data_IF_930273039304
#
_entry.id   IF_930273039304
#
_cell.length_a   1.000
_cell.length_b   1.000
_cell.length_c   1.000
_cell.angle_alpha   90.00
_cell.angle_beta   90.00
_cell.angle_gamma   90.00
#
_symmetry.space_group_name_H-M   'P 1'
#
loop_
_entity.id
_entity.type
_entity.pdbx_description
1 polymer ?
#
# COMPACT_ATOMS: atom_id res chain seq x y z
N UNK A 1 -11.55 12.01 -27.66
CA UNK A 1 -13.07 11.78 -27.11
C UNK A 1 -13.09 10.01 -26.75
N UNK A 2 -12.25 9.56 -27.33
CA UNK A 2 -12.10 7.82 -26.84
C UNK A 2 -11.50 7.56 -26.28
N UNK A 3 -11.42 5.84 -25.51
CA UNK A 3 -9.86 5.24 -25.09
C UNK A 3 -8.94 5.69 -26.13
N UNK A 4 -9.20 4.91 -27.50
CA UNK A 4 -7.69 5.01 -28.44
C UNK A 4 -7.17 6.46 -28.66
N UNK A 5 -8.00 7.40 -28.80
CA UNK A 5 -7.32 8.84 -28.90
C UNK A 5 -6.76 9.45 -27.61
N UNK A 6 -7.10 9.06 -26.50
CA UNK A 6 -6.52 8.62 -25.16
C UNK A 6 -5.16 7.88 -24.95
N UNK A 7 -5.00 7.04 -25.13
CA UNK A 7 -3.67 6.30 -25.41
C UNK A 7 -2.54 6.64 -26.53
N UNK A 8 -3.19 7.33 -27.55
CA UNK A 8 -2.16 8.00 -28.28
C UNK A 8 -1.93 9.33 -27.73
N UNK A 9 -2.53 10.09 -27.07
CA UNK A 9 -2.25 11.56 -26.50
C UNK A 9 -1.15 10.84 -25.55
N UNK A 10 -1.91 9.69 -25.07
CA UNK A 10 -0.29 9.37 -23.35
C UNK A 10 0.96 9.15 -24.40
N UNK A 11 0.86 8.23 -25.59
CA UNK A 11 2.10 8.41 -25.99
C UNK A 11 3.06 9.20 -26.23
N UNK A 12 2.49 10.54 -26.57
CA UNK A 12 3.35 12.08 -27.28
C UNK A 12 3.69 12.80 -25.87
N UNK A 13 3.62 11.71 -24.84
CA UNK A 13 4.24 12.54 -23.41
C UNK A 13 5.52 12.25 -23.70
N UNK A 14 6.41 13.29 -23.96
CA UNK A 14 7.93 12.75 -23.37
C UNK A 14 8.23 13.44 -21.95
N UNK A 15 9.05 12.16 -21.36
CA UNK A 15 9.39 12.22 -20.13
C UNK A 15 10.83 11.97 -20.09
N UNK A 16 11.24 12.79 -19.76
CA UNK A 16 12.62 13.20 -18.88
C UNK A 16 12.93 12.60 -17.66
N UNK A 17 13.68 11.44 -17.33
CA UNK A 17 13.75 10.76 -16.23
C UNK A 17 15.28 10.49 -15.64
N UNK A 18 15.18 11.34 -14.49
CA UNK A 18 16.24 11.11 -13.75
C UNK A 18 16.58 10.06 -12.72
N UNK A 19 16.75 8.77 -13.01
CA UNK A 19 17.41 7.87 -12.33
C UNK A 19 17.91 7.94 -11.05
N UNK A 20 17.30 7.83 -10.18
CA UNK A 20 18.04 7.62 -8.13
C UNK A 20 18.36 6.23 -7.73
N UNK A 21 19.33 6.37 -7.10
CA UNK A 21 19.75 4.61 -7.09
C UNK A 21 18.18 4.27 -5.73
N UNK A 22 18.01 3.13 -6.17
CA UNK A 22 16.73 2.28 -5.34
C UNK A 22 17.29 1.46 -4.83
N UNK A 23 16.24 0.85 -3.87
CA UNK A 23 16.62 -0.55 -3.00
C UNK A 23 15.30 -1.22 -2.89
N UNK A 24 15.26 -2.40 -3.80
CA UNK A 24 13.67 -2.58 -3.49
C UNK A 24 13.35 -3.98 -2.67
N UNK A 25 14.29 -4.50 -2.30
CA UNK A 25 14.65 -5.65 -1.05
C UNK A 25 14.39 -5.04 0.60
N UNK A 26 13.53 -5.25 1.63
CA UNK A 26 13.45 -5.01 2.59
C UNK A 26 15.28 -5.21 3.52
N UNK A 27 15.49 -6.51 3.13
CA UNK A 27 16.65 -6.80 3.89
C UNK A 27 17.83 -6.10 3.37
N UNK A 28 18.02 -5.64 1.44
CA UNK A 28 19.04 -5.03 1.62
C UNK A 28 18.49 -3.17 1.96
N UNK A 29 17.67 -3.14 1.93
CA UNK A 29 17.46 -1.64 2.57
C UNK A 29 17.51 -1.59 4.12
N UNK A 30 17.39 -2.45 5.19
CA UNK A 30 18.19 -2.33 6.89
C UNK A 30 19.64 -2.83 5.96
N UNK A 31 20.54 -3.03 5.43
CA UNK A 31 21.29 -2.79 4.97
C UNK A 31 22.16 -1.20 5.51
N UNK A 32 23.93 -1.91 6.18
CA UNK A 32 24.53 -0.45 6.18
C UNK A 32 24.69 0.21 4.82
N UNK A 33 24.70 1.60 4.64
CA UNK A 33 24.92 2.31 3.48
C UNK A 33 24.10 1.96 2.25
N UNK A 34 22.82 1.39 2.31
CA UNK A 34 21.71 1.22 1.58
C UNK A 34 20.90 2.47 1.05
N UNK A 35 20.95 2.95 -0.56
CA UNK A 35 20.32 4.14 -0.46
C UNK A 35 19.05 4.08 0.36
N UNK A 36 18.74 5.37 0.65
CA UNK A 36 17.46 5.69 1.40
C UNK A 36 16.27 5.80 0.02
N UNK A 37 14.98 5.07 0.82
CA UNK A 37 13.98 5.02 0.02
C UNK A 37 13.31 6.11 0.51
N UNK A 38 13.33 6.99 1.13
CA UNK A 38 13.22 8.36 1.27
C UNK A 38 14.02 9.73 1.76
N UNK A 39 14.06 10.84 1.08
CA UNK A 39 15.45 11.42 1.71
C UNK A 39 15.20 12.41 3.53
N UNK A 40 14.33 11.99 3.39
CA UNK A 40 13.49 12.80 4.83
C UNK A 40 13.44 11.75 6.18
N UNK A 41 13.24 10.28 5.83
CA UNK A 41 13.59 9.78 7.01
C UNK A 41 14.40 8.14 6.73
N UNK A 42 14.64 7.79 7.77
CA UNK A 42 15.81 6.37 7.72
C UNK A 42 14.55 4.95 7.08
N UNK A 43 15.54 3.97 6.65
CA UNK A 43 15.02 3.28 6.03
C UNK A 43 14.32 2.56 6.79
N UNK A 44 14.46 1.98 8.38
CA UNK A 44 13.77 1.52 9.29
C UNK A 44 12.65 2.65 9.74
N UNK A 45 12.00 2.77 9.46
CA UNK A 45 10.71 3.71 10.32
C UNK A 45 10.25 3.15 11.23
N UNK A 46 10.07 2.00 11.72
CA UNK A 46 9.77 1.35 13.10
C UNK A 46 10.31 0.36 13.70
N UNK A 47 10.86 0.26 14.56
CA UNK A 47 11.56 -0.75 15.45
C UNK A 47 11.26 -1.33 17.13
N UNK A 48 10.95 -1.93 17.48
CA UNK A 48 10.59 -1.83 18.54
C UNK A 48 10.09 -3.65 18.92
N UNK A 49 10.05 -3.79 20.13
CA UNK A 49 9.90 -5.43 20.94
C UNK A 49 8.47 -5.15 21.54
N UNK A 50 8.33 -6.57 21.62
CA UNK A 50 6.95 -7.16 22.15
C UNK A 50 7.05 -7.90 23.33
N UNK A 51 7.05 -8.20 24.34
CA UNK A 51 7.16 -9.49 25.31
C UNK A 51 8.33 -9.41 26.53
N UNK A 52 8.01 -10.58 26.79
CA UNK A 52 8.75 -10.49 28.33
C UNK A 52 10.33 -11.03 28.17
N UNK A 53 11.22 -10.27 27.68
CA UNK A 53 12.94 -10.88 27.07
C UNK A 53 13.16 -11.33 28.29
N UNK A 54 13.66 -11.40 29.70
CA UNK A 54 13.61 -11.82 30.09
C UNK A 54 13.42 -13.30 31.04
N UNK A 55 12.12 -13.11 31.00
CA UNK A 55 11.33 -14.51 31.36
C UNK A 55 11.63 -15.58 30.10
N UNK A 56 11.83 -15.06 28.55
CA UNK A 56 11.82 -15.59 27.50
C UNK A 56 13.30 -16.60 27.10
N UNK A 57 14.40 -15.75 27.65
CA UNK A 57 15.80 -16.16 27.84
C UNK A 57 16.10 -16.88 29.08
N UNK A 58 15.43 -17.08 30.02
CA UNK A 58 15.56 -17.71 30.98
C UNK A 58 14.85 -18.93 30.45
N UNK A 59 13.80 -19.29 29.79
CA UNK A 59 13.21 -20.55 28.95
C UNK A 59 14.46 -20.89 28.65
N UNK A 60 14.87 -20.53 27.16
CA UNK A 60 15.89 -20.70 26.53
C UNK A 60 16.76 -21.33 27.44
N UNK A 61 17.53 -20.64 28.02
CA UNK A 61 18.72 -21.36 29.08
C UNK A 61 18.15 -22.45 29.29
N UNK A 62 17.30 -23.17 29.66
CA UNK A 62 16.69 -24.21 30.81
C UNK A 62 16.54 -25.56 29.28
N UNK A 63 16.37 -24.80 27.92
CA UNK A 63 15.49 -25.29 27.05
C UNK A 63 16.34 -27.17 26.86
N UNK A 64 16.08 -28.07 26.50
CA UNK A 64 16.79 -29.24 25.97
C UNK A 64 16.65 -29.43 24.40
N UNK A 65 15.79 -28.69 23.82
CA UNK A 65 16.01 -28.55 22.45
C UNK A 65 15.67 -27.33 21.76
N UNK A 66 16.06 -26.89 20.92
CA UNK A 66 16.08 -25.24 20.76
C UNK A 66 15.29 -25.65 19.13
N UNK A 67 14.44 -25.17 18.06
CA UNK A 67 14.08 -25.44 16.91
C UNK A 67 13.93 -23.88 16.33
N UNK A 68 14.66 -23.89 15.26
CA UNK A 68 14.45 -22.61 14.34
C UNK A 68 14.26 -22.67 13.19
N UNK A 69 13.43 -21.48 12.55
CA UNK A 69 13.13 -21.57 11.63
C UNK A 69 13.57 -20.05 10.83
N UNK A 70 14.17 -20.11 9.49
CA UNK A 70 14.52 -18.75 8.96
C UNK A 70 13.26 -19.26 7.34
N UNK A 71 12.63 -18.11 7.38
CA UNK A 71 11.38 -17.87 6.19
C UNK A 71 11.21 -16.40 6.07
N UNK A 72 10.41 -16.74 4.57
CA UNK A 72 10.06 -15.29 4.21
C UNK A 72 8.69 -15.58 3.50
N UNK A 73 7.79 -14.73 3.57
CA UNK A 73 6.82 -14.54 2.97
C UNK A 73 6.78 -13.48 1.74
N UNK A 74 6.96 -14.10 0.70
CA UNK A 74 7.02 -12.94 -0.51
C UNK A 74 6.26 -11.79 -0.55
N UNK A 75 6.15 -10.86 -1.87
CA UNK A 75 4.96 -9.74 -1.89
C UNK A 75 3.78 -10.39 -2.50
N UNK A 76 3.03 -9.65 -2.62
CA UNK A 76 1.86 -9.96 -2.97
C UNK A 76 0.97 -9.16 -3.62
N UNK A 77 0.07 -9.49 -4.65
CA UNK A 77 -0.99 -8.40 -5.02
C UNK A 77 -2.39 -9.31 -5.08
N UNK A 78 -3.44 -8.17 -4.58
CA UNK A 78 -4.31 -8.56 -4.19
C UNK A 78 -5.44 -9.13 -5.80
N UNK A 79 -4.82 -8.60 -6.66
CA UNK A 79 -5.60 -9.02 -7.81
C UNK A 79 -7.16 -8.85 -7.93
N UNK A 80 -8.40 -7.92 -7.69
CA UNK A 80 -9.56 -8.17 -7.99
C UNK A 80 -9.93 -8.47 -9.22
N UNK A 81 -11.11 -9.17 -9.49
CA UNK A 81 -10.99 -9.37 -11.11
C UNK A 81 -11.78 -8.23 -11.40
N UNK A 82 -12.27 -7.15 -11.18
CA UNK A 82 -12.52 -5.53 -11.56
C UNK A 82 -11.18 -4.79 -11.35
N UNK A 83 -10.88 -4.56 -12.00
CA UNK A 83 -9.56 -3.34 -12.28
C UNK A 83 -10.06 -2.01 -11.37
N UNK A 84 -9.28 -1.31 -10.96
CA UNK A 84 -9.45 -0.35 -10.44
C UNK A 84 -10.03 0.80 -11.75
N UNK A 85 -10.97 1.60 -11.29
CA UNK A 85 -12.18 2.36 -12.64
C UNK A 85 -12.64 3.58 -11.00
N UNK A 86 -12.66 5.09 -11.74
CA UNK A 86 -13.14 5.94 -11.37
C UNK A 86 -13.44 6.57 -12.13
N UNK A 87 -14.65 7.46 -11.88
CA UNK A 87 -14.93 8.52 -12.46
C UNK A 87 -15.44 10.07 -11.95
N UNK A 88 -14.66 10.89 -12.05
CA UNK A 88 -14.63 12.15 -11.39
C UNK A 88 -15.80 13.02 -11.80
N UNK A 89 -16.10 14.00 -11.22
CA UNK A 89 -17.08 15.01 -11.56
C UNK A 89 -16.75 16.22 -10.35
N UNK A 90 -17.34 17.46 -11.26
CA UNK A 90 -17.33 18.54 -10.29
C UNK A 90 -18.55 19.72 -10.61
N UNK A 91 -19.59 20.18 -9.82
CA UNK A 91 -20.24 20.99 -9.86
C UNK A 91 -19.68 21.87 -9.05
N UNK A 92 -19.66 23.03 -10.72
CA UNK A 92 -19.13 24.61 -10.48
C UNK A 92 -20.46 25.55 -9.23
N UNK A 93 -21.29 25.28 -9.38
CA UNK A 93 -22.63 25.64 -8.56
C UNK A 93 -22.62 25.78 -6.99
N UNK A 94 -22.53 23.95 -7.05
CA UNK A 94 -22.26 24.09 -5.22
C UNK A 94 -20.86 23.99 -4.87
N UNK A 95 -19.60 23.29 -5.63
CA UNK A 95 -18.58 23.68 -5.31
C UNK A 95 -18.16 21.55 -5.22
N UNK A 96 -18.90 20.78 -5.05
CA UNK A 96 -18.86 19.98 -5.04
C UNK A 96 -17.81 18.43 -5.97
N UNK A 97 -17.29 18.16 -4.89
CA UNK A 97 -15.86 17.63 -5.83
C UNK A 97 -16.63 15.80 -5.67
N UNK A 98 -17.17 15.12 -6.75
CA UNK A 98 -17.42 13.96 -6.63
C UNK A 98 -16.69 13.08 -7.00
N UNK A 99 -16.58 11.84 -6.41
CA UNK A 99 -15.87 10.51 -7.18
C UNK A 99 -16.60 9.67 -7.04
N UNK A 100 -16.85 8.67 -8.12
CA UNK A 100 -17.31 7.16 -8.59
C UNK A 100 -16.40 6.06 -8.54
N UNK A 101 -16.30 5.37 -7.45
CA UNK A 101 -14.91 4.19 -7.16
C UNK A 101 -15.30 3.01 -6.81
N UNK A 102 -15.38 1.98 -7.47
CA UNK A 102 -15.06 1.03 -6.08
C UNK A 102 -13.70 1.10 -5.08
N UNK A 103 -14.23 1.31 -4.23
CA UNK A 103 -13.42 1.64 -2.95
C UNK A 103 -13.94 0.24 -1.67
N UNK A 104 -12.80 0.57 -0.30
CA UNK A 104 -13.48 -0.87 0.85
C UNK A 104 -14.35 0.14 1.63
N UNK A 105 -14.70 0.68 1.30
CA UNK A 105 -15.81 2.08 2.01
C UNK A 105 -15.87 3.34 2.07
N UNK A 106 -16.82 4.36 1.84
CA UNK A 106 -17.10 5.65 1.33
C UNK A 106 -16.60 6.88 2.55
N UNK A 107 -16.64 6.43 3.54
CA UNK A 107 -16.61 7.32 4.59
C UNK A 107 -14.76 7.91 4.42
N UNK A 108 -13.75 7.15 5.02
CA UNK A 108 -12.10 7.41 4.46
C UNK A 108 -11.69 7.83 3.21
N UNK A 109 -12.39 7.46 2.10
CA UNK A 109 -12.10 8.20 0.91
C UNK A 109 -12.33 9.20 0.72
N UNK A 110 -13.62 9.40 0.90
CA UNK A 110 -14.48 10.93 1.03
C UNK A 110 -13.56 12.08 1.55
N UNK A 111 -13.29 11.53 2.64
CA UNK A 111 -12.02 12.75 4.03
C UNK A 111 -10.80 12.66 2.87
N UNK A 112 -10.14 11.42 2.76
CA UNK A 112 -9.13 12.04 1.78
C UNK A 112 -8.98 12.69 0.93
N UNK A 113 -10.65 12.66 0.17
CA UNK A 113 -10.59 13.17 -1.52
C UNK A 113 -10.98 15.09 -0.81
N UNK A 114 -11.55 14.89 0.62
CA UNK A 114 -11.60 16.29 0.64
C UNK A 114 -10.02 17.02 0.70
N UNK A 115 -9.35 16.40 1.85
CA UNK A 115 -8.08 16.64 2.18
C UNK A 115 -7.14 17.16 1.25
N UNK A 116 -7.24 16.41 0.26
CA UNK A 116 -6.37 16.36 -1.17
C UNK A 116 -6.95 17.67 -2.03
N UNK A 117 -8.11 17.91 -1.87
CA UNK A 117 -8.94 19.36 -2.63
C UNK A 117 -8.67 20.75 -1.42
N UNK A 118 -8.13 20.33 -0.45
CA UNK A 118 -8.22 21.50 0.62
C UNK A 118 -10.20 21.94 0.81
N UNK A 119 -10.86 21.05 0.69
CA UNK A 119 -12.12 21.34 0.89
C UNK A 119 -12.62 20.69 2.10
N UNK A 120 -13.99 21.68 2.82
CA UNK A 120 -14.64 21.07 3.89
C UNK A 120 -15.05 19.80 3.47
N UNK A 121 -15.38 18.50 4.16
CA UNK A 121 -15.80 17.28 3.64
C UNK A 121 -17.35 17.08 2.95
N UNK A 122 -17.94 18.22 3.42
CA UNK A 122 -19.36 18.65 3.19
C UNK A 122 -18.96 18.97 1.28
N UNK A 123 -18.02 18.98 0.99
CA UNK A 123 -17.88 19.65 -0.52
C UNK A 123 -17.33 18.29 -1.34
N UNK A 124 -17.02 17.40 -0.70
CA UNK A 124 -16.29 15.71 -1.14
C UNK A 124 -18.02 15.10 -1.01
N UNK A 125 -17.47 14.15 -2.46
CA UNK A 125 -18.34 13.03 -1.85
C UNK A 125 -17.81 11.65 -2.82
N UNK A 126 -17.56 10.76 -2.17
CA UNK A 126 -17.25 9.43 -2.84
C UNK A 126 -18.76 8.56 -2.56
N UNK A 127 -18.97 8.27 -4.58
CA UNK A 127 -20.09 7.29 -4.21
C UNK A 127 -19.55 5.71 -4.89
N UNK A 128 -19.64 4.91 -3.87
CA UNK A 128 -19.70 3.55 -4.56
C UNK A 128 -21.13 2.80 -4.63
N UNK A 129 -20.36 1.75 -5.69
CA UNK A 129 -21.66 0.59 -6.04
C UNK A 129 -20.81 -0.83 -5.58
N UNK A 130 -21.50 -2.06 -5.97
CA UNK A 130 -21.10 -2.87 -5.81
C UNK A 130 -19.59 -2.80 -6.57
N UNK A 131 -18.66 -3.69 -5.53
CA UNK A 131 -17.53 -3.85 -5.81
C UNK A 131 -16.72 -5.17 -6.13
N UNK A 132 -16.01 -5.85 -7.60
CA UNK A 132 -15.60 -6.83 -8.09
C UNK A 132 -14.64 -7.35 -7.24
N UNK A 133 -14.64 -7.37 -5.75
CA UNK A 133 -13.41 -7.79 -5.12
C UNK A 133 -12.48 -6.79 -4.45
N UNK A 134 -12.31 -7.05 -3.19
CA UNK A 134 -11.45 -6.07 -2.22
C UNK A 134 -9.95 -6.44 -1.96
N UNK A 135 -9.98 -7.47 -1.43
CA UNK A 135 -8.83 -8.30 -0.28
C UNK A 135 -7.64 -7.41 0.15
N UNK A 136 -8.25 -6.36 0.46
CA UNK A 136 -7.57 -5.11 1.74
C UNK A 136 -6.79 -4.11 0.31
N UNK A 137 -6.95 -3.88 -0.58
CA UNK A 137 -6.12 -3.23 -2.07
C UNK A 137 -7.35 -1.69 -1.99
N UNK A 138 -8.71 -2.27 -2.20
CA UNK A 138 -8.95 -0.97 -2.61
C UNK A 138 -9.54 -0.62 -0.81
N UNK A 139 -8.89 -0.37 0.26
CA UNK A 139 -9.01 0.05 1.56
C UNK A 139 -8.61 1.39 1.52
N UNK A 140 -7.63 1.37 0.58
CA UNK A 140 -7.04 2.62 0.62
C UNK A 140 -7.36 3.79 -0.56
N UNK A 141 -7.14 5.49 -0.48
CA UNK A 141 -7.57 5.88 -1.39
C UNK A 141 -6.53 6.07 -2.90
N UNK A 142 -7.06 5.87 -3.46
CA UNK A 142 -5.69 6.21 -4.76
C UNK A 142 -5.77 7.19 -5.56
N UNK A 143 -4.31 7.63 -5.98
CA UNK A 143 -3.95 8.86 -6.71
C UNK A 143 -5.31 9.24 -7.72
N UNK A 144 -5.78 8.02 -8.51
CA UNK A 144 -6.42 8.11 -9.47
C UNK A 144 -8.03 8.58 -9.36
N UNK A 145 -8.17 8.25 -7.97
CA UNK A 145 -9.72 9.41 -7.92
C UNK A 145 -9.47 10.61 -7.75
N UNK A 146 -8.39 11.28 -7.13
CA UNK A 146 -8.00 12.65 -6.87
C UNK A 146 -7.71 13.20 -8.07
N UNK A 147 -7.18 12.72 -9.10
CA UNK A 147 -6.86 12.97 -10.48
C UNK A 147 -8.19 13.36 -11.33
N UNK A 148 -9.02 12.14 -11.53
CA UNK A 148 -10.20 12.34 -12.55
C UNK A 148 -11.28 13.21 -11.91
N UNK A 149 -11.24 13.53 -10.91
CA UNK A 149 -11.87 14.90 -9.79
C UNK A 149 -11.03 15.99 -10.48
N UNK A 150 -9.90 15.98 -10.03
CA UNK A 150 -8.85 17.67 -10.62
C UNK A 150 -9.52 17.41 -12.40
N UNK A 151 -9.54 16.27 -12.96
CA UNK A 151 -9.34 16.73 -14.42
C UNK A 151 -10.95 17.47 -14.65
N UNK A 152 -11.65 16.54 -13.95
CA UNK A 152 -13.17 16.91 -14.61
C UNK A 152 -13.67 18.45 -14.23
N UNK A 153 -12.88 18.76 -13.32
CA UNK A 153 -13.12 20.43 -12.66
C UNK A 153 -11.79 21.03 -13.67
N UNK A 154 -11.04 21.23 -13.85
CA UNK A 154 -10.70 21.77 -15.37
C UNK A 154 -10.96 21.12 -16.47
N UNK A 155 -11.86 20.69 -17.03
CA UNK A 155 -12.33 20.20 -18.05
C UNK A 155 -14.13 20.70 -18.03
N UNK A 156 -14.28 21.08 -16.87
CA UNK A 156 -15.94 21.34 -16.95
C UNK A 156 -16.92 20.26 -17.22
N UNK A 157 -16.30 18.73 -17.06
CA UNK A 157 -17.14 18.26 -17.62
C UNK A 157 -16.95 16.23 -16.94
N UNK A 158 -17.57 15.63 -16.41
CA UNK A 158 -17.19 14.08 -15.98
C UNK A 158 -15.99 13.63 -17.15
N UNK A 159 -15.32 12.96 -15.89
CA UNK A 159 -13.88 12.36 -16.38
C UNK A 159 -14.06 11.04 -15.95
N UNK A 160 -13.23 9.68 -16.87
CA UNK A 160 -12.74 8.59 -16.68
C UNK A 160 -12.07 8.23 -16.76
N UNK A 161 -11.64 7.25 -16.01
CA UNK A 161 -10.26 6.69 -16.00
C UNK A 161 -10.69 4.78 -15.75
N UNK A 162 -10.40 3.85 -16.33
CA UNK A 162 -10.26 2.62 -15.72
C UNK A 162 -8.88 1.93 -15.80
N UNK A 163 -7.97 1.47 -15.09
CA UNK A 163 -6.97 0.75 -15.29
C UNK A 163 -7.15 -0.60 -16.35
N UNK A 164 -6.00 -0.37 -16.72
CA UNK A 164 -5.94 -1.86 -17.57
C UNK A 164 -5.17 -3.07 -16.71
N UNK A 165 -5.19 -4.44 -17.16
CA UNK A 165 -4.76 -5.22 -15.91
C UNK A 165 -3.10 -5.19 -15.70
N UNK A 166 -2.17 -5.22 -17.11
CA UNK A 166 -1.22 -5.07 -16.69
C UNK A 166 -0.74 -3.96 -15.65
N UNK A 167 -1.15 -2.49 -16.13
CA UNK A 167 -0.71 -1.79 -14.69
C UNK A 167 -1.60 -1.70 -13.58
N UNK A 168 -2.55 -2.52 -13.71
CA UNK A 168 -3.31 -2.62 -11.95
C UNK A 168 -2.34 -3.39 -11.57
N UNK A 169 -1.35 -4.70 -12.16
CA UNK A 169 -0.30 -5.61 -11.46
C UNK A 169 0.84 -4.35 -10.63
N UNK A 170 0.97 -3.65 -11.30
CA UNK A 170 2.20 -2.72 -11.02
C UNK A 170 1.56 -1.42 -10.32
N UNK A 171 0.67 -0.84 -10.04
CA UNK A 171 0.00 0.25 -9.89
C UNK A 171 -0.70 -0.03 -8.50
N UNK A 172 -0.98 -1.44 -8.07
CA UNK A 172 -1.83 -2.08 -7.10
C UNK A 172 -0.99 -1.34 -5.67
N UNK A 173 -1.78 -1.62 -4.77
CA UNK A 173 -1.48 -1.94 -3.24
C UNK A 173 -0.74 -3.33 -3.19
N UNK A 174 0.45 -3.78 -3.02
CA UNK A 174 1.05 -4.70 -2.83
C UNK A 174 1.12 -5.40 -0.88
N UNK A 175 1.16 -6.47 -0.43
CA UNK A 175 1.21 -6.54 0.71
C UNK A 175 2.40 -7.91 0.91
N UNK A 176 2.47 -7.82 2.69
CA UNK A 176 3.52 -8.77 2.47
C UNK A 176 5.01 -8.77 2.80
N UNK A 177 5.40 -9.21 2.25
CA UNK A 177 7.30 -8.90 1.78
C UNK A 177 8.02 -9.04 3.08
N UNK A 178 8.07 -9.96 3.40
CA UNK A 178 8.73 -10.28 5.00
C UNK A 178 9.48 -11.08 5.13
N UNK A 179 10.98 -11.12 6.33
CA UNK A 179 11.23 -12.31 6.54
C UNK A 179 10.98 -12.17 7.86
N UNK A 180 11.47 -13.29 8.39
CA UNK A 180 11.22 -14.13 9.94
C UNK A 180 11.96 -14.77 10.08
N UNK A 181 12.56 -14.55 11.15
CA UNK A 181 13.21 -15.95 11.71
C UNK A 181 12.60 -15.85 12.96
N UNK A 182 12.05 -17.22 13.53
CA UNK A 182 11.63 -17.74 15.19
C UNK A 182 12.15 -19.19 15.60
N UNK A 183 12.32 -18.67 16.99
CA UNK A 183 12.79 -20.19 17.53
C UNK A 183 11.81 -20.86 18.95
N UNK A 184 12.21 -21.63 18.60
CA UNK A 184 11.15 -22.79 19.69
C UNK A 184 11.62 -23.52 20.57
N UNK A 185 11.97 -22.97 22.07
CA UNK A 185 12.40 -23.42 23.23
C UNK A 185 11.62 -24.61 23.17
N UNK A 186 11.78 -26.05 24.00
CA UNK A 186 11.28 -27.22 24.55
C UNK A 186 12.47 -27.87 25.43
N UNK A 187 11.53 -28.71 26.20
CA UNK A 187 11.93 -29.48 27.19
C UNK A 187 12.26 -30.43 26.92
N UNK A 188 12.71 -31.64 27.41
CA UNK A 188 13.19 -33.09 27.31
C UNK A 188 12.01 -33.93 26.52
N UNK A 189 10.28 -33.86 26.99
CA UNK A 189 9.62 -34.05 26.66
C UNK A 189 8.74 -33.68 25.33
N UNK A 190 9.88 -32.24 25.14
CA UNK A 190 8.96 -31.63 23.89
C UNK A 190 8.07 -30.38 23.83
N UNK A 191 7.84 -30.17 25.36
CA UNK A 191 6.60 -29.07 26.20
C UNK A 191 7.34 -27.87 25.32
N UNK A 192 6.72 -26.98 25.35
CA UNK A 192 6.81 -25.44 24.71
C UNK A 192 7.23 -24.86 25.82
N UNK A 193 8.28 -24.32 25.95
CA UNK A 193 8.78 -23.45 27.29
C UNK A 193 8.40 -22.11 26.88
N UNK A 194 9.21 -21.70 25.90
CA UNK A 194 9.04 -20.11 25.19
C UNK A 194 9.08 -20.08 23.59
N UNK A 195 8.96 -18.72 22.98
CA UNK A 195 9.19 -18.66 21.59
C UNK A 195 9.87 -17.34 21.36
N UNK A 196 10.57 -16.60 20.96
CA UNK A 196 11.50 -15.28 20.09
C UNK A 196 11.40 -15.42 18.99
N UNK A 197 11.26 -14.28 18.48
CA UNK A 197 11.61 -14.17 16.55
C UNK A 197 11.71 -12.44 16.16
N UNK A 198 11.85 -12.63 14.91
CA UNK A 198 12.22 -11.10 14.68
C UNK A 198 11.79 -11.73 13.45
N UNK A 199 10.96 -10.03 12.60
CA UNK A 199 10.57 -9.84 11.75
C UNK A 199 10.39 -8.75 11.05
N UNK A 200 11.19 -8.77 9.99
CA UNK A 200 11.58 -7.05 8.95
C UNK A 200 10.97 -7.24 7.50
N UNK A 201 9.50 -6.11 7.75
CA UNK A 201 8.58 -6.12 6.82
C UNK A 201 9.03 -5.05 5.81
N UNK A 202 9.00 -4.86 4.82
CA UNK A 202 8.91 -4.44 3.70
C UNK A 202 7.80 -3.15 3.44
N UNK A 203 7.78 -1.87 3.79
CA UNK A 203 6.37 -1.36 3.82
C UNK A 203 6.43 -0.46 2.49
N UNK A 204 7.49 -0.42 1.37
CA UNK A 204 7.58 0.32 0.50
C UNK A 204 7.70 1.58 0.44
N UNK A 205 7.80 2.63 0.07
CA UNK A 205 8.49 4.17 0.06
C UNK A 205 7.23 4.60 0.05
N UNK A 206 6.26 4.65 0.45
CA UNK A 206 4.80 5.73 1.37
C UNK A 206 4.40 5.27 2.44
N UNK A 207 5.15 4.38 3.20
CA UNK A 207 4.43 3.92 4.29
C UNK A 207 4.79 5.41 5.55
#
# INVERSE_FOLDING_TARGET
ESVAAAKDAAELVAIDWQVLPAVARGLDAAGEGAPRARLDSPNIILDGDIGDEAATGAAFAKAAHVVTLDTWVQRVAGVPMEPRAAVGDYDPVTGMHTCHAGAGGAVSPRRDLAMVFGVPPEKARMVMHDVGGNFGTRGSFNVEFALVVWAAKRLGRPVKWTSDRQEYFVADYQARDLSCHAELALDKDGKFLAMRGSNLVNQGAYA
#
